data_IF_314551601542
#
_entry.id   IF_314551601542
#
_cell.length_a   1.000
_cell.length_b   1.000
_cell.length_c   1.000
_cell.angle_alpha   90.00
_cell.angle_beta   90.00
_cell.angle_gamma   90.00
#
_symmetry.space_group_name_H-M   'P 1'
#
loop_
_entity.id
_entity.type
_entity.pdbx_description
1 polymer ?
#
# COMPACT_ATOMS: atom_id res chain seq x y z
N UNK A 1 -13.35 -70.91 3.94
CA UNK A 1 -13.44 -69.68 3.11
C UNK A 1 -12.69 -68.81 3.72
N UNK A 2 -11.80 -68.00 3.27
CA UNK A 2 -10.55 -67.28 3.87
C UNK A 2 -11.38 -65.82 3.12
N UNK A 3 -11.61 -64.33 3.71
CA UNK A 3 -11.65 -63.43 3.32
C UNK A 3 -10.68 -62.86 3.62
N UNK A 4 -9.16 -62.27 2.59
CA UNK A 4 -8.88 -61.15 2.83
C UNK A 4 -8.87 -59.87 3.07
N UNK A 5 -9.46 -59.23 3.11
CA UNK A 5 -9.37 -57.86 3.46
C UNK A 5 -7.85 -56.96 3.39
N UNK A 6 -8.03 -56.56 1.92
CA UNK A 6 -6.76 -55.56 1.69
C UNK A 6 -7.00 -54.11 1.80
N UNK A 7 -6.18 -53.77 2.64
CA UNK A 7 -6.33 -52.17 3.05
C UNK A 7 -5.65 -51.55 2.51
N UNK A 8 -6.27 -50.56 1.76
CA UNK A 8 -5.91 -49.70 0.73
C UNK A 8 -5.36 -48.70 1.67
N UNK A 9 -3.85 -48.48 1.75
CA UNK A 9 -3.40 -47.09 2.52
C UNK A 9 -3.06 -46.14 2.01
N UNK A 10 -4.10 -45.29 2.19
CA UNK A 10 -4.02 -44.30 0.82
C UNK A 10 -2.98 -42.76 1.89
N UNK A 11 -1.67 -42.95 1.38
CA UNK A 11 -0.98 -41.90 1.83
C UNK A 11 -0.96 -40.55 0.89
N UNK A 12 -1.68 -39.57 1.84
CA UNK A 12 -1.96 -38.12 1.56
C UNK A 12 -0.49 -37.68 1.68
N UNK A 13 0.37 -37.52 0.13
CA UNK A 13 1.80 -36.22 0.49
C UNK A 13 0.92 -35.34 0.69
N UNK A 14 1.29 -34.61 1.55
CA UNK A 14 0.86 -33.07 2.37
C UNK A 14 2.06 -32.15 1.36
N UNK A 15 2.13 -31.90 0.06
CA UNK A 15 3.06 -31.25 -0.42
C UNK A 15 2.86 -29.75 -0.29
N UNK A 16 2.69 -29.58 0.89
CA UNK A 16 2.08 -28.01 1.08
C UNK A 16 3.19 -27.32 2.27
N UNK A 17 3.49 -27.74 3.08
CA UNK A 17 4.38 -27.05 4.24
C UNK A 17 5.50 -26.94 3.82
N UNK A 18 6.41 -27.04 3.46
CA UNK A 18 7.94 -26.74 3.50
C UNK A 18 8.50 -25.36 2.60
N UNK A 19 7.39 -24.73 1.84
CA UNK A 19 7.74 -23.36 1.34
C UNK A 19 7.58 -22.49 2.07
N UNK A 20 6.44 -22.26 3.03
CA UNK A 20 5.93 -21.53 3.32
C UNK A 20 7.23 -21.00 4.76
N UNK A 21 7.64 -21.92 5.37
CA UNK A 21 8.70 -21.80 6.49
C UNK A 21 10.12 -21.16 5.99
N UNK A 22 10.19 -21.25 4.98
CA UNK A 22 12.01 -21.09 3.61
C UNK A 22 12.00 -19.62 3.98
N UNK A 23 10.96 -19.21 3.82
CA UNK A 23 10.88 -17.25 3.51
C UNK A 23 10.54 -16.97 5.79
N UNK A 24 10.02 -17.68 6.40
CA UNK A 24 9.32 -17.10 7.61
C UNK A 24 10.57 -16.55 8.64
N UNK A 25 11.78 -16.85 8.01
CA UNK A 25 13.08 -16.84 9.22
C UNK A 25 14.12 -15.47 7.98
N UNK A 26 13.50 -14.99 6.77
CA UNK A 26 14.58 -14.69 6.25
C UNK A 26 14.17 -12.70 6.15
N UNK A 27 14.91 -11.94 6.23
CA UNK A 27 14.74 -10.40 6.18
C UNK A 27 15.07 -9.89 4.98
N UNK A 28 15.00 -9.44 4.20
CA UNK A 28 15.00 -8.63 2.83
C UNK A 28 15.00 -6.87 2.83
N UNK A 29 15.80 -6.96 2.60
CA UNK A 29 16.11 -5.29 2.25
C UNK A 29 16.57 -4.53 0.92
N UNK A 30 16.02 -3.96 0.61
CA UNK A 30 16.47 -3.25 -0.74
C UNK A 30 16.44 -1.80 -0.68
N UNK A 31 17.31 -0.99 -1.14
CA UNK A 31 17.56 0.04 -1.35
C UNK A 31 18.07 0.74 -2.48
N UNK A 32 17.70 1.97 -3.17
CA UNK A 32 18.13 2.60 -4.19
C UNK A 32 17.60 3.75 -4.03
N UNK A 33 18.80 4.84 -4.38
CA UNK A 33 19.18 6.41 -4.41
C UNK A 33 19.43 6.60 -5.58
N UNK A 34 19.56 8.09 -5.61
CA UNK A 34 20.00 9.23 -6.65
C UNK A 34 19.63 10.66 -6.10
N UNK A 35 19.50 11.51 -6.68
CA UNK A 35 19.31 12.95 -6.69
C UNK A 35 17.39 12.92 -6.67
N UNK A 36 17.16 12.13 -7.87
CA UNK A 36 15.72 12.58 -7.83
C UNK A 36 14.74 11.37 -7.42
N UNK A 37 15.10 10.34 -7.18
CA UNK A 37 14.71 8.94 -6.90
C UNK A 37 15.43 8.56 -5.53
N UNK A 38 14.09 7.97 -4.66
CA UNK A 38 14.49 7.27 -3.29
C UNK A 38 13.66 6.63 -3.11
N UNK A 39 14.28 4.80 -3.15
CA UNK A 39 13.36 3.88 -3.05
C UNK A 39 14.36 2.56 -1.65
N UNK A 40 13.56 2.82 -0.66
CA UNK A 40 13.53 1.31 0.24
C UNK A 40 12.40 0.33 0.57
N UNK A 41 12.68 -0.97 0.50
CA UNK A 41 12.02 -1.70 0.68
C UNK A 41 12.44 -2.82 1.78
N UNK A 42 11.39 -3.28 2.77
CA UNK A 42 11.91 -4.23 3.62
C UNK A 42 10.71 -5.45 3.30
N UNK A 43 11.04 -6.50 3.31
CA UNK A 43 10.30 -8.02 3.66
C UNK A 43 10.16 -8.53 4.98
N UNK A 44 9.67 -9.09 5.79
CA UNK A 44 9.50 -9.94 6.40
C UNK A 44 8.52 -10.74 7.23
N UNK A 45 7.85 -11.80 7.03
CA UNK A 45 6.78 -12.19 7.56
C UNK A 45 5.76 -11.56 7.01
N UNK A 46 5.65 -12.01 5.58
CA UNK A 46 4.52 -11.40 4.81
C UNK A 46 4.82 -9.88 4.99
N UNK A 47 5.44 -9.65 5.46
CA UNK A 47 5.02 -7.27 6.17
C UNK A 47 5.50 -7.23 4.72
N UNK A 48 5.43 -6.43 3.98
CA UNK A 48 5.95 -5.46 2.96
C UNK A 48 5.83 -4.07 3.36
N UNK A 49 7.11 -3.64 3.41
CA UNK A 49 7.45 -1.93 3.57
C UNK A 49 8.24 -0.84 2.85
N UNK A 50 7.64 -0.24 2.14
CA UNK A 50 7.77 0.54 1.21
C UNK A 50 8.17 2.04 1.54
N UNK A 51 9.12 2.88 1.34
CA UNK A 51 9.76 4.49 1.29
C UNK A 51 10.13 4.17 0.18
N UNK A 52 9.20 5.93 -0.52
CA UNK A 52 9.58 6.12 -1.77
C UNK A 52 10.38 7.78 -2.20
N UNK A 53 10.17 8.31 -0.60
CA UNK A 53 10.94 9.70 -0.84
C UNK A 53 11.99 9.49 0.45
N UNK A 54 12.76 10.34 0.88
CA UNK A 54 14.01 10.37 1.18
C UNK A 54 13.61 10.68 3.07
N UNK A 55 12.48 11.62 3.28
CA UNK A 55 11.95 11.69 4.58
C UNK A 55 10.16 11.19 4.75
N UNK A 56 10.41 10.09 3.89
CA UNK A 56 8.97 9.54 4.19
C UNK A 56 8.51 8.51 5.36
N UNK A 57 7.88 8.40 5.14
CA UNK A 57 7.02 7.30 6.50
C UNK A 57 7.56 5.89 5.65
N UNK A 58 6.83 4.65 6.35
CA UNK A 58 6.98 3.32 5.50
C UNK A 58 5.37 3.00 5.06
N UNK A 59 5.30 2.75 4.22
CA UNK A 59 4.39 2.26 3.57
C UNK A 59 4.11 0.80 3.66
N UNK A 60 3.13 0.74 4.77
CA UNK A 60 3.10 -1.09 5.37
C UNK A 60 1.73 -1.78 4.87
N UNK A 61 2.19 -3.18 4.08
CA UNK A 61 1.11 -3.71 3.59
C UNK A 61 1.35 -5.65 3.94
N UNK A 62 0.42 -5.86 4.23
CA UNK A 62 0.88 -7.66 4.43
C UNK A 62 0.24 -7.97 2.96
N UNK A 63 1.62 -8.66 2.33
CA UNK A 63 0.83 -9.62 1.05
C UNK A 63 0.04 -10.82 1.17
N UNK A 64 -0.54 -11.11 0.01
CA UNK A 64 -1.60 -12.02 -0.35
C UNK A 64 -0.64 -13.06 0.10
N UNK A 65 -1.30 -14.39 0.10
CA UNK A 65 -0.72 -15.99 -0.02
C UNK A 65 -0.32 -16.39 -1.29
N UNK A 66 -1.02 -15.37 -2.64
CA UNK A 66 -0.49 -15.85 -3.75
C UNK A 66 1.16 -14.54 -4.13
N UNK A 67 1.09 -13.70 -3.70
CA UNK A 67 2.06 -12.55 -3.71
C UNK A 67 2.84 -13.08 -2.70
N UNK A 68 3.68 -13.96 -1.79
CA UNK A 68 3.86 -14.32 -0.71
C UNK A 68 4.38 -15.71 -1.44
N UNK A 69 3.41 -16.64 -1.78
CA UNK A 69 4.49 -17.75 -2.75
C UNK A 69 5.14 -16.97 -4.09
N UNK A 70 4.53 -16.60 -4.62
CA UNK A 70 5.37 -16.02 -5.71
C UNK A 70 6.99 -15.32 -5.03
N UNK A 71 6.81 -14.50 -4.12
CA UNK A 71 7.91 -14.02 -3.62
C UNK A 71 9.27 -15.29 -3.10
N UNK A 72 8.69 -16.48 -2.61
CA UNK A 72 9.05 -17.65 -2.21
C UNK A 72 9.83 -18.40 -3.42
N UNK A 73 8.96 -18.45 -4.54
CA UNK A 73 9.48 -19.32 -5.34
C UNK A 73 10.58 -18.47 -6.37
N UNK A 74 10.32 -16.70 -6.01
CA UNK A 74 11.60 -15.86 -6.63
C UNK A 74 12.51 -16.51 -6.10
N UNK A 75 12.72 -15.78 -4.38
CA UNK A 75 13.81 -16.21 -3.40
C UNK A 75 14.67 -17.61 -3.48
N UNK A 76 13.57 -18.85 -3.60
CA UNK A 76 14.74 -19.97 -4.26
C UNK A 76 15.46 -20.70 -5.09
N UNK A 77 15.39 -19.33 -5.76
CA UNK A 77 16.10 -18.94 -6.92
C UNK A 77 17.48 -18.52 -6.70
N UNK A 78 17.65 -17.76 -5.51
CA UNK A 78 19.13 -16.98 -5.34
C UNK A 78 19.57 -17.67 -4.53
N UNK A 79 21.11 -18.04 -5.38
CA UNK A 79 21.93 -18.64 -4.16
C UNK A 79 23.07 -18.04 -3.79
N UNK A 80 22.91 -17.72 -2.20
CA UNK A 80 23.43 -16.95 -1.22
C UNK A 80 25.13 -17.26 -1.28
N UNK A 81 25.52 -18.26 -1.45
CA UNK A 81 26.57 -18.49 -1.75
C UNK A 81 27.56 -17.58 -2.05
N UNK A 82 26.51 -17.20 -3.55
CA UNK A 82 27.22 -16.32 -4.83
C UNK A 82 26.69 -14.79 -4.14
N UNK A 83 25.82 -14.15 -3.52
CA UNK A 83 24.78 -13.41 -3.40
C UNK A 83 25.69 -11.89 -3.15
N UNK A 84 26.81 -12.69 -2.64
CA UNK A 84 27.87 -11.14 -2.06
C UNK A 84 28.71 -10.47 -3.20
N UNK A 85 28.87 -11.48 -4.37
CA UNK A 85 29.68 -11.42 -5.79
C UNK A 85 28.69 -11.05 -6.44
N UNK A 86 27.64 -10.21 -6.26
CA UNK A 86 26.59 -10.21 -7.12
C UNK A 86 26.88 -8.68 -7.39
N UNK A 87 27.43 -8.26 -8.88
CA UNK A 87 27.30 -6.85 -9.55
C UNK A 87 26.77 -6.51 -10.61
N UNK A 88 26.10 -5.20 -10.45
CA UNK A 88 25.67 -5.04 -11.58
C UNK A 88 26.03 -4.87 -13.13
N UNK A 89 25.57 -5.32 -14.28
CA UNK A 89 26.18 -5.38 -15.41
C UNK A 89 26.52 -3.55 -16.06
N UNK A 90 25.88 -2.78 -15.54
CA UNK A 90 26.05 -1.48 -15.78
C UNK A 90 26.57 -0.83 -14.64
N UNK A 91 27.23 0.50 -15.05
CA UNK A 91 27.70 1.09 -13.68
C UNK A 91 27.31 2.88 -14.33
N UNK A 92 25.98 2.97 -14.95
CA UNK A 92 25.63 4.75 -14.83
C UNK A 92 24.86 5.05 -14.09
N UNK A 93 24.83 4.65 -12.43
CA UNK A 93 24.98 4.86 -11.18
C UNK A 93 25.79 5.68 -11.12
N UNK A 94 27.49 5.61 -11.68
CA UNK A 94 28.22 6.71 -11.57
C UNK A 94 28.58 7.68 -11.81
N UNK A 95 27.43 8.10 -12.69
CA UNK A 95 27.47 9.50 -13.42
C UNK A 95 26.01 9.68 -12.93
N UNK A 96 25.56 9.58 -12.09
CA UNK A 96 24.33 10.38 -12.04
C UNK A 96 22.94 9.42 -12.91
N UNK A 97 23.13 8.83 -14.03
CA UNK A 97 22.43 8.50 -14.99
C UNK A 97 21.48 7.46 -14.65
N UNK A 98 21.70 7.04 -13.55
CA UNK A 98 20.56 6.07 -12.47
C UNK A 98 20.30 5.93 -11.40
N UNK A 99 19.31 5.86 -10.42
CA UNK A 99 20.04 5.54 -9.29
C UNK A 99 20.62 4.28 -8.84
N UNK A 100 21.48 4.40 -7.72
CA UNK A 100 22.78 3.37 -6.81
C UNK A 100 21.70 2.56 -6.28
N UNK A 101 21.50 1.09 -6.35
CA UNK A 101 21.02 -0.09 -5.70
C UNK A 101 21.49 -0.87 -4.95
N UNK A 102 21.28 -1.30 -4.09
CA UNK A 102 21.85 -2.81 -3.54
C UNK A 102 20.51 -3.66 -2.96
N UNK A 103 20.91 -4.97 -2.54
CA UNK A 103 19.90 -5.45 -2.06
C UNK A 103 20.76 -6.78 -0.76
N UNK A 104 19.53 -6.58 0.55
CA UNK A 104 20.41 -7.45 1.55
C UNK A 104 19.69 -8.60 2.03
N UNK A 105 20.03 -9.64 2.36
CA UNK A 105 19.37 -10.67 2.75
C UNK A 105 19.79 -11.01 4.20
N UNK A 106 18.86 -11.05 5.14
CA UNK A 106 19.29 -11.32 6.30
C UNK A 106 18.71 -13.11 6.98
N UNK A 107 19.30 -14.33 6.54
CA UNK A 107 19.26 -15.09 7.44
C UNK A 107 19.55 -16.32 8.78
N UNK A 108 18.83 -15.72 9.66
CA UNK A 108 19.18 -16.05 10.98
C UNK A 108 20.46 -14.84 11.30
N UNK A 109 21.42 -15.33 11.87
CA UNK A 109 22.20 -14.56 11.98
C UNK A 109 23.19 -13.94 11.07
N UNK A 110 23.51 -14.41 9.61
CA UNK A 110 23.79 -14.57 8.52
C UNK A 110 23.40 -13.00 7.59
N UNK A 111 24.23 -12.09 7.22
CA UNK A 111 23.71 -10.82 6.55
C UNK A 111 24.58 -11.25 5.14
N UNK A 112 23.67 -11.21 3.98
CA UNK A 112 24.63 -11.54 2.58
C UNK A 112 23.89 -10.02 2.11
N UNK A 113 24.96 -9.41 0.98
CA UNK A 113 24.69 -8.01 0.77
C UNK A 113 25.43 -7.85 -0.50
N UNK A 114 24.34 -7.80 -1.63
CA UNK A 114 25.34 -7.64 -3.18
C UNK A 114 26.46 -6.53 -3.10
N UNK A 115 26.99 -6.34 -4.10
CA UNK A 115 27.74 -5.43 -4.58
C UNK A 115 26.68 -4.12 -5.15
N UNK A 116 26.96 -2.84 -5.42
CA UNK A 116 25.89 -1.82 -6.45
C UNK A 116 26.12 -2.24 -7.66
N UNK A 117 24.84 -2.20 -7.84
CA UNK A 117 23.89 -2.11 -9.17
C UNK A 117 22.90 -0.49 -9.32
N UNK A 118 22.40 -0.63 -10.85
CA UNK A 118 22.23 0.10 -11.43
C UNK A 118 20.57 -0.31 -10.81
N UNK A 119 19.82 0.59 -10.67
CA UNK A 119 18.32 0.66 -9.73
C UNK A 119 17.61 -0.68 -10.73
N UNK A 120 17.51 0.14 -12.34
CA UNK A 120 16.41 -0.94 -13.44
C UNK A 120 17.35 -1.71 -13.84
N UNK A 121 18.41 -2.35 -13.72
CA UNK A 121 19.57 -3.56 -14.27
C UNK A 121 20.35 -4.35 -13.40
N UNK A 122 19.94 -4.83 -12.49
CA UNK A 122 20.09 -5.65 -11.37
C UNK A 122 20.99 -7.17 -11.93
N UNK A 123 21.62 -7.59 -11.21
CA UNK A 123 22.28 -8.82 -11.42
C UNK A 123 21.68 -9.50 -12.19
N UNK A 124 21.63 -10.10 -13.28
CA UNK A 124 20.65 -11.24 -13.73
C UNK A 124 20.07 -12.40 -13.00
N UNK A 125 20.86 -12.62 -12.18
CA UNK A 125 20.74 -13.84 -11.17
C UNK A 125 19.59 -13.54 -10.17
N UNK A 126 19.31 -11.97 -9.67
CA UNK A 126 18.37 -11.65 -8.74
C UNK A 126 17.45 -11.18 -9.79
N UNK A 127 17.45 -10.83 -10.93
CA UNK A 127 16.80 -9.77 -11.84
C UNK A 127 15.47 -9.88 -11.54
N UNK A 128 14.78 -11.33 -11.65
CA UNK A 128 13.57 -11.61 -11.74
C UNK A 128 12.92 -10.98 -9.84
N UNK A 129 13.58 -11.35 -9.26
CA UNK A 129 13.10 -10.82 -7.69
C UNK A 129 13.68 -9.54 -7.44
N UNK A 130 14.13 -8.91 -7.71
CA UNK A 130 14.10 -7.42 -8.08
C UNK A 130 13.13 -6.78 -8.46
N UNK A 131 13.01 -7.11 -10.18
CA UNK A 131 11.79 -6.83 -10.52
C UNK A 131 10.14 -7.30 -10.19
N UNK A 132 10.73 -8.38 -9.48
CA UNK A 132 9.00 -8.13 -8.89
C UNK A 132 8.79 -8.05 -7.43
N UNK A 133 9.74 -7.18 -6.71
CA UNK A 133 9.77 -6.12 -5.49
C UNK A 133 9.49 -5.01 -5.75
N UNK A 134 10.14 -4.81 -7.08
CA UNK A 134 9.62 -3.33 -7.03
C UNK A 134 8.46 -3.03 -8.07
N UNK A 135 7.90 -3.75 -9.07
CA UNK A 135 6.69 -3.86 -9.54
C UNK A 135 5.56 -4.02 -8.04
N UNK A 136 6.13 -5.02 -6.56
CA UNK A 136 5.29 -4.99 -5.44
C UNK A 136 5.32 -3.54 -5.15
N UNK A 137 6.33 -2.85 -4.76
CA UNK A 137 6.26 -1.66 -4.61
C UNK A 137 5.26 -0.39 -5.10
N UNK A 138 5.52 -0.53 -6.86
CA UNK A 138 4.66 0.58 -7.99
C UNK A 138 3.21 0.13 -7.66
N UNK A 139 3.14 -0.78 -7.04
CA UNK A 139 1.45 -1.50 -6.60
C UNK A 139 1.10 -1.23 -5.34
N UNK A 140 2.00 -1.42 -4.53
CA UNK A 140 1.88 -1.23 -2.94
C UNK A 140 1.72 0.49 -2.62
N UNK A 141 2.37 1.32 -3.06
CA UNK A 141 1.96 2.59 -3.38
C UNK A 141 0.63 2.16 -4.16
N UNK A 142 -0.20 2.49 -2.82
CA UNK A 142 -1.33 2.31 -2.98
C UNK A 142 -1.70 4.24 -3.22
N UNK A 143 -2.19 4.22 -4.94
CA UNK A 143 -2.48 5.23 -5.15
C UNK A 143 -3.46 5.40 -4.67
N UNK A 144 -3.35 6.16 -3.02
CA UNK A 144 -4.15 7.06 -2.55
C UNK A 144 -5.55 7.17 -3.18
N UNK A 145 -6.21 6.12 -3.33
CA UNK A 145 -7.42 6.14 -4.49
C UNK A 145 -9.05 7.58 -3.99
N UNK A 146 -8.45 8.32 -3.50
CA UNK A 146 -9.11 8.91 -3.11
C UNK A 146 -8.40 10.37 -3.11
N UNK A 147 -7.43 10.38 -3.32
CA UNK A 147 -6.30 11.79 -3.93
C UNK A 147 -7.57 12.59 -5.11
N UNK A 148 -7.29 13.87 -4.68
CA UNK A 148 -7.86 14.64 -5.71
C UNK A 148 -9.32 15.56 -4.64
N UNK A 149 -9.74 16.58 -5.32
CA UNK A 149 -10.91 17.47 -4.85
C UNK A 149 -11.80 16.75 -5.78
N UNK A 150 -13.21 16.48 -4.94
CA UNK A 150 -14.38 16.17 -5.64
C UNK A 150 -15.46 17.42 -5.09
N UNK A 151 -16.82 17.02 -6.17
CA UNK A 151 -17.86 17.95 -5.75
C UNK A 151 -19.03 16.85 -5.14
N UNK A 152 -19.66 17.77 -3.78
CA UNK A 152 -20.53 17.04 -3.16
C UNK A 152 -21.65 17.26 -3.80
N UNK A 153 -22.25 16.11 -4.15
CA UNK A 153 -23.49 15.66 -4.78
C UNK A 153 -24.64 15.30 -3.51
N UNK A 154 -24.42 14.26 -2.72
CA UNK A 154 -25.37 13.91 -1.53
C UNK A 154 -24.57 14.11 -0.34
N UNK A 155 -25.25 14.15 0.91
CA UNK A 155 -24.84 14.25 1.99
C UNK A 155 -26.03 13.70 3.12
N UNK A 156 -26.14 12.69 4.08
CA UNK A 156 -26.78 11.74 4.28
C UNK A 156 -28.45 11.77 3.52
N UNK A 157 -28.53 11.25 2.79
CA UNK A 157 -29.14 11.37 1.38
C UNK A 157 -30.16 12.20 1.41
N UNK A 158 -29.30 13.88 1.31
CA UNK A 158 -29.89 15.14 1.13
C UNK A 158 -29.22 15.29 -0.19
N UNK A 159 -29.98 15.45 -1.25
CA UNK A 159 -28.99 16.51 -2.65
C UNK A 159 -28.57 17.27 -2.32
N UNK A 160 -27.13 17.72 -2.39
CA UNK A 160 -26.54 19.11 -2.31
C UNK A 160 -25.81 19.22 -3.60
N UNK A 161 -26.00 18.82 -4.54
CA UNK A 161 -25.97 18.82 -6.20
C UNK A 161 -25.39 20.12 -6.49
N UNK A 162 -26.32 21.37 -5.86
CA UNK A 162 -26.21 22.50 -6.27
C UNK A 162 -26.04 23.59 -5.41
N UNK A 163 -24.93 23.14 -4.43
CA UNK A 163 -24.78 24.17 -3.15
C UNK A 163 -22.90 24.36 -3.52
N UNK A 164 -22.53 23.75 -4.42
CA UNK A 164 -20.92 24.27 -4.69
C UNK A 164 -20.15 23.72 -3.29
N UNK A 165 -20.83 22.43 -2.44
CA UNK A 165 -19.87 21.94 -1.71
C UNK A 165 -18.64 20.92 -1.87
N UNK A 166 -17.60 21.23 -1.24
CA UNK A 166 -16.45 19.45 -2.15
C UNK A 166 -15.71 19.38 -0.69
N UNK A 167 -15.14 17.87 -1.04
CA UNK A 167 -14.56 17.68 -0.20
C UNK A 167 -12.75 17.15 -0.89
N UNK A 168 -11.83 17.45 -0.88
CA UNK A 168 -10.44 17.31 -1.36
C UNK A 168 -9.47 16.28 -0.37
N UNK A 169 -8.85 15.48 -0.76
CA UNK A 169 -7.97 14.58 -0.35
C UNK A 169 -6.51 14.90 -0.62
N UNK A 170 -6.14 15.10 0.02
CA UNK A 170 -4.04 15.26 -0.11
C UNK A 170 -3.83 13.85 0.81
N UNK A 171 -2.25 14.02 0.83
CA UNK A 171 -1.38 12.29 0.94
C UNK A 171 -2.29 12.28 2.66
N UNK A 172 -2.11 12.81 3.30
CA UNK A 172 -2.98 12.06 5.23
C UNK A 172 -3.76 13.58 5.25
N UNK A 173 -3.99 14.70 4.85
CA UNK A 173 -4.91 15.67 4.89
C UNK A 173 -6.30 15.31 4.27
N UNK A 174 -7.71 16.12 4.73
CA UNK A 174 -9.13 16.25 4.01
C UNK A 174 -9.16 17.52 4.00
N UNK A 175 -9.25 18.42 3.39
CA UNK A 175 -10.04 19.94 3.51
C UNK A 175 -11.30 19.62 2.55
N UNK A 176 -12.04 20.84 2.53
CA UNK A 176 -13.36 21.20 2.17
C UNK A 176 -13.99 21.89 2.63
N UNK A 177 -15.59 22.19 2.52
CA UNK A 177 -16.36 23.27 2.43
C UNK A 177 -18.22 23.01 2.41
N UNK A 178 -18.40 22.82 3.25
CA UNK A 178 -20.43 22.34 3.61
C UNK A 178 -21.21 23.23 3.78
N UNK A 179 -20.81 24.57 3.31
CA UNK A 179 -22.03 25.82 3.20
C UNK A 179 -21.30 27.15 3.82
N UNK A 180 -20.18 27.35 4.80
CA UNK A 180 -20.02 28.13 5.86
C UNK A 180 -18.50 28.65 5.84
N UNK A 181 -18.06 27.50 6.52
CA UNK A 181 -16.80 27.48 6.80
C UNK A 181 -15.62 26.13 5.97
N UNK A 182 -14.78 26.57 5.73
CA UNK A 182 -13.40 25.80 5.25
C UNK A 182 -13.26 25.09 6.32
N UNK A 183 -12.68 23.78 6.33
CA UNK A 183 -12.63 22.72 7.03
C UNK A 183 -11.24 22.32 6.47
N UNK A 184 -10.51 21.65 7.66
CA UNK A 184 -9.23 20.44 7.10
C UNK A 184 -9.59 19.54 8.75
N UNK A 185 -8.75 18.24 8.54
CA UNK A 185 -8.36 17.75 9.36
C UNK A 185 -7.27 16.50 8.72
N UNK A 186 -6.59 15.51 9.45
CA UNK A 186 -6.54 13.88 8.81
C UNK A 186 -7.41 13.19 8.65
N UNK A 187 -7.00 12.39 7.98
CA UNK A 187 -7.61 11.19 7.69
C UNK A 187 -6.88 9.75 7.45
N UNK A 188 -7.22 8.38 7.82
CA UNK A 188 -6.11 7.13 7.80
C UNK A 188 -7.03 6.41 6.47
N UNK A 189 -6.11 5.97 5.65
CA UNK A 189 -7.03 5.31 4.73
C UNK A 189 -6.03 3.70 5.03
N UNK A 190 -6.62 2.14 5.06
CA UNK A 190 -6.35 1.20 4.97
C UNK A 190 -7.53 0.18 4.40
N UNK A 191 -6.72 -0.19 3.08
CA UNK A 191 -7.40 -1.04 2.10
C UNK A 191 -8.96 0.04 1.29
N UNK A 192 -9.96 -0.46 2.14
CA UNK A 192 -11.68 0.11 1.79
C UNK A 192 -11.99 0.48 2.84
N UNK A 193 -11.08 0.57 4.03
CA UNK A 193 -11.39 1.22 5.94
C UNK A 193 -11.06 2.74 4.89
N UNK A 194 -11.87 3.86 5.56
CA UNK A 194 -11.41 4.83 5.78
C UNK A 194 -11.82 5.82 7.00
N UNK A 195 -11.11 6.63 7.67
CA UNK A 195 -11.80 7.41 9.08
C UNK A 195 -11.04 8.39 9.27
N UNK A 196 -11.39 9.65 9.78
CA UNK A 196 -11.52 11.26 9.91
C UNK A 196 -10.96 11.39 11.38
N UNK A 197 -10.09 11.58 11.47
CA UNK A 197 -9.92 12.44 12.81
C UNK A 197 -10.36 13.96 12.95
N UNK A 198 -9.81 14.66 14.06
CA UNK A 198 -10.63 15.70 14.48
C UNK A 198 -10.57 17.10 13.54
N UNK A 199 -11.36 17.20 13.06
CA UNK A 199 -11.69 18.32 12.26
C UNK A 199 -11.36 19.79 12.26
N UNK A 200 -10.39 21.23 12.00
CA UNK A 200 -10.57 22.01 12.41
C UNK A 200 -11.59 22.62 11.66
N UNK A 201 -11.85 24.19 11.54
CA UNK A 201 -12.47 24.59 10.55
C UNK A 201 -12.32 26.15 11.12
N UNK A 202 -12.77 27.28 10.05
CA UNK A 202 -13.15 28.70 10.36
C UNK A 202 -13.94 28.88 11.22
N UNK A 203 -14.08 29.89 11.49
CA UNK A 203 -15.32 30.41 13.00
C UNK A 203 -15.74 31.73 11.97
N UNK A 204 -16.12 31.49 11.02
CA UNK A 204 -17.70 32.66 10.27
C UNK A 204 -18.87 31.88 10.61
N UNK A 205 -19.57 33.01 10.87
CA UNK A 205 -21.35 32.91 11.13
C UNK A 205 -21.94 33.39 9.56
N UNK A 206 -23.07 31.82 9.61
CA UNK A 206 -23.16 32.26 8.09
C UNK A 206 -24.86 31.94 8.06
N UNK A 207 -26.10 32.93 8.29
CA UNK A 207 -27.51 32.53 8.29
C UNK A 207 -28.07 31.32 7.70
N UNK A 208 -28.91 30.73 7.70
CA UNK A 208 -28.74 29.46 7.06
C UNK A 208 -28.05 28.55 6.22
N UNK A 209 -26.56 28.66 6.32
CA UNK A 209 -25.60 28.01 5.95
C UNK A 209 -24.82 26.79 6.31
N UNK A 210 -25.03 26.39 8.14
CA UNK A 210 -24.41 26.22 8.48
C UNK A 210 -24.94 24.86 9.12
N UNK A 211 -26.13 24.50 8.95
CA UNK A 211 -26.96 23.24 8.99
C UNK A 211 -26.13 21.59 8.26
N UNK A 212 -25.60 22.29 7.16
CA UNK A 212 -24.69 20.79 6.36
C UNK A 212 -23.63 20.67 7.06
N UNK A 213 -22.87 21.93 7.37
CA UNK A 213 -21.73 21.49 7.88
C UNK A 213 -21.75 20.84 9.30
N UNK A 214 -22.69 21.19 9.73
CA UNK A 214 -22.82 20.43 11.41
C UNK A 214 -23.19 19.31 11.54
N UNK A 215 -24.08 18.65 9.88
CA UNK A 215 -24.86 18.05 9.71
C UNK A 215 -23.10 16.83 9.34
N UNK A 216 -22.69 17.61 8.39
CA UNK A 216 -21.04 17.04 7.78
C UNK A 216 -19.93 16.63 9.35
N UNK A 217 -19.50 17.28 10.09
CA UNK A 217 -18.89 17.59 10.86
C UNK A 217 -19.27 15.89 11.87
N UNK A 218 -20.75 15.80 12.44
CA UNK A 218 -21.46 14.61 12.92
C UNK A 218 -21.05 13.40 12.24
N UNK A 219 -21.37 13.21 11.15
CA UNK A 219 -21.44 12.40 10.32
C UNK A 219 -20.17 12.24 10.15
N UNK A 220 -18.85 13.07 9.63
CA UNK A 220 -17.80 12.34 9.08
C UNK A 220 -17.01 11.51 10.40
N UNK A 221 -17.71 11.19 11.58
CA UNK A 221 -16.69 10.61 12.94
C UNK A 221 -17.63 9.75 12.74
N UNK A 222 -18.14 9.02 11.68
CA UNK A 222 -18.86 8.00 12.13
C UNK A 222 -18.77 6.86 10.73
N UNK A 223 -18.01 7.89 9.39
CA UNK A 223 -17.54 7.15 8.80
C UNK A 223 -16.44 6.17 8.70
N UNK A 224 -16.68 5.05 8.23
CA UNK A 224 -15.62 3.91 8.25
C UNK A 224 -14.89 3.35 7.48
N UNK A 225 -15.60 3.07 5.90
CA UNK A 225 -15.49 2.63 4.82
C UNK A 225 -15.42 3.67 3.35
N UNK A 226 -15.00 3.28 2.57
CA UNK A 226 -15.45 3.77 1.08
C UNK A 226 -15.57 3.01 -0.07
N UNK A 227 -15.93 3.38 -0.57
CA UNK A 227 -16.44 2.70 -2.58
C UNK A 227 -15.11 3.99 -3.20
N UNK A 228 -14.99 3.83 -4.21
CA UNK A 228 -14.59 4.42 -5.54
C UNK A 228 -15.45 3.40 -6.84
N UNK A 229 -16.57 4.06 -7.38
CA UNK A 229 -17.04 3.98 -8.55
C UNK A 229 -16.76 5.13 -9.63
N UNK A 230 -15.78 4.82 -10.69
CA UNK A 230 -14.98 5.84 -11.75
C UNK A 230 -14.49 6.60 -11.06
N UNK A 231 -14.82 8.04 -11.21
CA UNK A 231 -14.71 9.09 -10.75
C UNK A 231 -15.31 9.40 -9.14
N UNK A 232 -16.41 8.54 -9.25
CA UNK A 232 -17.23 9.28 -7.56
C UNK A 232 -16.82 8.48 -6.29
N UNK A 233 -16.61 8.81 -5.42
CA UNK A 233 -16.27 8.41 -4.25
C UNK A 233 -17.73 8.57 -3.17
N UNK A 234 -17.77 7.01 -2.61
CA UNK A 234 -18.84 7.45 -1.60
C UNK A 234 -18.22 6.73 -0.04
N UNK A 235 -18.66 7.70 0.86
CA UNK A 235 -18.28 7.26 2.24
C UNK A 235 -19.56 6.65 2.82
N UNK A 236 -19.12 6.42 3.69
CA UNK A 236 -19.98 5.00 4.94
C UNK A 236 -19.83 4.90 5.75
N UNK A 237 -20.83 4.67 7.13
CA UNK A 237 -20.97 4.23 8.35
C UNK A 237 -20.39 2.85 8.33
N UNK A 238 -20.46 2.44 9.81
CA UNK A 238 -20.58 0.33 10.14
C UNK A 238 -21.68 0.17 9.52
N UNK A 239 -22.91 0.86 9.58
CA UNK A 239 -24.10 -0.07 8.99
C UNK A 239 -24.13 -0.18 7.29
N UNK A 240 -22.82 0.60 6.53
CA UNK A 240 -23.57 0.61 5.51
C UNK A 240 -24.00 1.99 4.60
N UNK A 241 -24.76 2.11 5.57
CA UNK A 241 -24.85 3.39 5.07
C UNK A 241 -24.56 4.59 4.42
N UNK A 242 -25.14 5.66 3.23
CA UNK A 242 -24.58 5.84 2.83
C UNK A 242 -24.34 7.64 3.36
N UNK A 243 -23.27 7.88 3.59
CA UNK A 243 -23.23 9.31 4.42
C UNK A 243 -22.47 10.12 3.22
N UNK A 244 -22.15 9.87 2.37
CA UNK A 244 -21.28 11.23 1.57
C UNK A 244 -21.09 10.62 -0.03
N UNK A 245 -21.70 11.20 -1.26
CA UNK A 245 -21.44 10.88 -1.98
C UNK A 245 -20.32 12.13 -3.45
N UNK A 246 -19.79 12.30 -3.70
CA UNK A 246 -18.81 13.29 -4.41
C UNK A 246 -18.12 12.72 -5.92
N UNK A 247 -18.51 13.56 -6.73
CA UNK A 247 -17.57 13.27 -7.92
C UNK A 247 -15.97 13.85 -8.25
N UNK A 248 -14.96 13.38 -8.68
CA UNK A 248 -13.82 14.01 -8.83
C UNK A 248 -14.00 15.13 -10.42
N UNK A 249 -13.38 16.26 -9.33
CA UNK A 249 -13.72 17.42 -10.85
C UNK A 249 -12.95 17.49 -11.67
#
# INVERSE_FOLDING_TARGET
MKSLFSIFLVFFLSKGCSQERFISDVKISYGANSRGFHRTIQIENKTFSVINTRDGKPEVVELSDEQWNQLGKLYSKIDLKTFNDLEGPTMERAFDGKAHANMSIIVKDKTYTTKGFDHTIPPAKIKEFVDYINKLADDSVVKNPVLGSYTVEELLSNDVSKKEYFISFDAEKVSGFMGCNMYSGMYKLLNESISFGPMMSTRKYCENAMENETLWFKASTEVTSFKMENKTILLYDNENKLILKATKK
#
